data_IF_559291600783
#
_entry.id   IF_559291600783
#
_cell.length_a   1.000
_cell.length_b   1.000
_cell.length_c   1.000
_cell.angle_alpha   90.00
_cell.angle_beta   90.00
_cell.angle_gamma   90.00
#
_symmetry.space_group_name_H-M   'P 1'
#
loop_
_entity.id
_entity.type
_entity.pdbx_description
1 polymer ?
#
# COMPACT_ATOMS: atom_id res chain seq x y z
N UNK A 1 -6.11 -8.84 -4.49
CA UNK A 1 -5.98 -8.27 -2.84
C UNK A 1 -7.46 -8.20 -2.42
N UNK A 2 -8.64 -7.45 -2.69
CA UNK A 2 -9.80 -7.38 -2.06
C UNK A 2 -10.61 -8.24 -2.91
N UNK A 3 -10.53 -9.52 -2.50
CA UNK A 3 -12.00 -10.71 -3.07
C UNK A 3 -11.40 -11.20 -4.00
N UNK A 4 -9.68 -10.89 -4.68
CA UNK A 4 -9.33 -11.85 -5.58
C UNK A 4 -8.09 -12.76 -5.55
N UNK A 5 -8.61 -13.95 -5.58
CA UNK A 5 -7.72 -15.31 -5.34
C UNK A 5 -6.45 -15.07 -6.01
N UNK A 6 -5.25 -15.38 -5.10
CA UNK A 6 -3.70 -15.60 -5.21
C UNK A 6 -3.14 -14.55 -4.91
N UNK A 7 -3.86 -12.92 -4.46
CA UNK A 7 -3.16 -11.81 -4.00
C UNK A 7 -3.05 -11.99 -2.72
N UNK A 8 -2.18 -12.08 -2.03
CA UNK A 8 -1.62 -12.27 -0.65
C UNK A 8 -1.82 -11.49 0.60
N UNK A 9 -2.48 -10.41 0.29
CA UNK A 9 -3.03 -9.51 1.04
C UNK A 9 -4.03 -7.92 0.83
N UNK A 10 -4.31 -7.62 1.57
CA UNK A 10 -5.44 -6.25 1.70
C UNK A 10 -5.07 -5.57 2.24
N UNK A 11 -3.86 -4.73 2.47
CA UNK A 11 -3.49 -3.61 3.42
C UNK A 11 -1.73 -3.40 3.65
N UNK A 12 -1.10 -3.00 1.78
CA UNK A 12 0.00 -2.84 1.92
C UNK A 12 0.65 -2.10 2.68
N UNK A 13 0.25 -0.81 3.38
CA UNK A 13 0.86 -0.54 4.64
C UNK A 13 1.47 -1.19 5.36
N UNK A 14 0.27 -2.04 6.40
CA UNK A 14 1.02 -2.62 7.46
C UNK A 14 1.85 -3.68 7.05
N UNK A 15 1.90 -4.37 5.77
CA UNK A 15 2.68 -5.41 4.94
C UNK A 15 3.89 -4.11 5.09
N UNK A 16 4.01 -3.58 4.56
CA UNK A 16 5.50 -2.50 4.24
C UNK A 16 6.09 -2.23 5.46
N UNK A 17 5.42 -1.81 6.82
CA UNK A 17 6.12 -2.06 8.11
C UNK A 17 6.77 -3.13 8.51
N UNK A 18 5.70 -4.05 8.40
CA UNK A 18 6.29 -5.26 8.99
C UNK A 18 7.30 -5.56 8.06
N UNK A 19 7.68 -5.65 6.78
CA UNK A 19 8.99 -5.86 6.17
C UNK A 19 10.20 -5.37 6.19
N UNK A 20 9.78 -3.85 6.28
CA UNK A 20 11.07 -2.74 6.47
C UNK A 20 11.22 -2.89 7.86
N UNK A 21 10.27 -3.22 8.69
CA UNK A 21 11.28 -3.17 10.53
C UNK A 21 11.77 -4.65 10.59
N UNK A 22 11.53 -6.07 9.46
CA UNK A 22 12.38 -7.50 9.47
C UNK A 22 13.69 -6.75 8.31
N UNK A 23 13.80 -5.92 7.87
CA UNK A 23 15.27 -6.04 6.78
C UNK A 23 15.82 -4.41 7.01
N UNK A 24 16.79 -4.60 6.95
CA UNK A 24 17.75 -3.37 7.35
C UNK A 24 18.33 -2.21 5.64
N UNK A 25 18.20 -3.29 4.64
CA UNK A 25 18.73 -2.39 3.20
C UNK A 25 17.88 -2.60 2.09
N UNK A 26 17.12 -3.02 1.77
CA UNK A 26 15.99 -3.02 1.05
C UNK A 26 15.19 -1.66 1.14
N UNK A 27 14.57 -1.02 0.14
CA UNK A 27 13.55 -0.35 0.26
C UNK A 27 12.18 -0.90 -0.24
N UNK A 28 11.40 -0.71 0.81
CA UNK A 28 9.94 -0.80 0.46
C UNK A 28 8.73 -0.44 0.24
N UNK A 29 7.93 -0.24 -0.92
CA UNK A 29 7.24 0.42 -1.28
C UNK A 29 6.04 -0.13 -1.47
N UNK A 30 4.88 0.29 -1.35
CA UNK A 30 3.11 -0.40 -1.95
C UNK A 30 3.42 -0.18 -3.62
N UNK A 31 2.85 -1.21 -4.53
CA UNK A 31 2.09 -1.01 -5.55
C UNK A 31 1.46 0.04 -5.70
N UNK A 32 0.65 -0.04 -5.01
CA UNK A 32 -0.38 1.24 -5.29
C UNK A 32 -1.22 1.67 -4.09
N UNK A 33 -2.05 2.51 -3.39
CA UNK A 33 -2.96 2.85 -2.38
C UNK A 33 -3.86 3.37 -3.25
N UNK A 34 -5.34 2.57 -3.11
CA UNK A 34 -6.43 3.50 -4.00
C UNK A 34 -6.59 4.61 -3.02
N UNK A 35 -6.15 5.68 -3.40
CA UNK A 35 -6.77 6.98 -2.72
C UNK A 35 -7.96 7.21 -2.65
N UNK A 36 -8.75 6.55 -3.92
CA UNK A 36 -9.94 7.10 -3.60
C UNK A 36 -11.39 5.98 -2.53
N UNK A 37 -10.45 5.34 -2.05
CA UNK A 37 -11.15 4.55 -1.11
C UNK A 37 -10.49 5.17 0.30
N UNK A 38 -9.77 5.92 0.43
CA UNK A 38 -9.33 6.52 1.35
C UNK A 38 -9.28 7.87 1.83
N UNK A 39 -9.35 8.19 2.53
CA UNK A 39 -8.93 9.81 3.28
C UNK A 39 -7.44 10.04 3.06
N UNK A 40 -7.25 10.63 1.99
CA UNK A 40 -5.84 10.97 1.89
C UNK A 40 -4.49 11.30 3.01
N UNK A 41 -5.74 12.62 3.84
CA UNK A 41 -4.43 12.63 5.36
C UNK A 41 -4.09 11.84 6.02
N UNK A 42 -4.94 10.33 5.80
CA UNK A 42 -4.74 9.60 7.10
C UNK A 42 -3.56 8.93 6.15
N UNK A 43 -3.84 8.32 4.46
CA UNK A 43 -2.39 8.03 3.97
C UNK A 43 -1.21 8.53 4.02
N UNK A 44 -1.31 9.86 4.17
CA UNK A 44 -0.03 10.38 4.43
C UNK A 44 0.48 10.54 5.51
N UNK A 45 -0.33 10.69 6.69
CA UNK A 45 0.12 10.65 8.07
C UNK A 45 0.98 9.15 8.23
N UNK A 46 0.10 8.43 7.66
CA UNK A 46 0.27 6.71 8.59
C UNK A 46 1.86 6.48 7.34
N UNK A 47 2.11 7.27 6.15
CA UNK A 47 3.23 6.99 5.11
C UNK A 47 4.44 7.68 5.88
N UNK A 48 4.09 9.35 6.38
CA UNK A 48 4.97 9.67 7.29
C UNK A 48 5.43 9.15 8.28
N UNK A 49 5.02 8.55 9.05
CA UNK A 49 5.66 7.45 10.03
C UNK A 49 6.03 6.52 9.69
N UNK A 50 5.61 5.59 8.96
CA UNK A 50 6.96 4.65 8.55
C UNK A 50 8.11 5.12 7.67
N UNK A 51 8.07 6.18 7.25
CA UNK A 51 8.97 7.31 6.38
C UNK A 51 9.52 7.36 7.61
N UNK A 52 9.28 8.49 8.41
CA UNK A 52 10.66 8.24 9.92
C UNK A 52 10.78 7.04 10.35
N UNK A 53 10.12 6.11 10.41
CA UNK A 53 10.72 5.13 11.51
C UNK A 53 12.10 4.24 10.56
N UNK A 54 12.22 4.34 8.49
CA UNK A 54 12.79 3.72 8.49
C UNK A 54 13.26 4.66 6.89
N UNK A 55 14.27 6.15 7.81
CA UNK A 55 14.30 7.28 6.24
C UNK A 55 14.73 6.58 5.54
N UNK A 56 14.75 6.92 4.25
CA UNK A 56 15.23 6.67 2.73
C UNK A 56 14.75 4.82 2.48
N UNK A 57 13.95 4.68 2.66
CA UNK A 57 13.61 2.99 2.86
C UNK A 57 12.23 2.85 2.12
N UNK A 58 10.94 3.83 2.30
CA UNK A 58 9.51 3.83 2.18
C UNK A 58 9.62 4.44 0.89
N UNK A 59 8.58 3.78 -0.03
CA UNK A 59 8.27 4.21 -1.35
C UNK A 59 6.77 4.30 -1.36
N UNK A 60 5.76 5.55 -1.51
CA UNK A 60 4.02 5.28 -1.94
C UNK A 60 3.97 5.42 -3.17
N UNK A 61 3.64 4.50 -3.65
CA UNK A 61 2.89 4.11 -4.57
C UNK A 61 1.47 4.90 -5.01
N UNK A 62 1.02 5.49 -5.31
CA UNK A 62 -0.32 5.66 -5.52
C UNK A 62 -0.95 5.46 -6.64
N UNK A 63 -2.67 4.89 -6.75
CA UNK A 63 -3.34 3.91 -7.53
C UNK A 63 -4.80 4.97 -7.54
N UNK A 64 -5.32 5.23 -8.44
CA UNK A 64 -6.41 6.07 -8.96
C UNK A 64 -7.79 5.22 -9.27
N UNK A 65 -7.28 3.71 -9.30
CA UNK A 65 -8.79 2.85 -9.51
C UNK A 65 -9.80 2.92 -8.48
N UNK A 66 -10.80 3.17 -8.77
CA UNK A 66 -11.97 2.87 -7.50
C UNK A 66 -12.13 0.87 -7.45
N UNK A 67 -11.45 0.43 -7.60
CA UNK A 67 -11.43 -0.87 -7.55
C UNK A 67 -12.05 -1.70 -8.56
N UNK A 68 -12.47 -3.35 -8.58
CA UNK A 68 -13.09 -4.15 -9.40
C UNK A 68 -14.76 -4.33 -9.10
N UNK A 69 -14.84 -3.12 -9.82
CA UNK A 69 -16.54 -2.74 -10.13
C UNK A 69 -17.07 -4.51 -11.22
N UNK A 70 -18.07 -4.41 -11.23
CA UNK A 70 -18.84 -5.52 -12.16
C UNK A 70 -18.30 -5.78 -13.35
N UNK A 71 -18.21 -4.79 -14.13
CA UNK A 71 -17.24 -4.89 -15.35
C UNK A 71 -16.27 -4.83 -15.13
N UNK A 72 -15.24 -4.69 -14.55
CA UNK A 72 -13.92 -4.98 -14.52
C UNK A 72 -13.92 -6.32 -13.76
N UNK A 73 -14.29 -7.30 -13.21
CA UNK A 73 -14.51 -8.64 -13.16
C UNK A 73 -15.07 -9.44 -14.09
N UNK A 74 -15.61 -9.20 -14.77
CA UNK A 74 -16.24 -9.89 -16.14
C UNK A 74 -15.14 -10.00 -17.90
N UNK A 75 -14.28 -8.79 -17.71
CA UNK A 75 -12.95 -8.70 -18.46
C UNK A 75 -11.84 -9.50 -17.99
#
# INVERSE_FOLDING_TARGET
>A
HHGVPGVAGAAPLVLATAVAGATKRIRVGTGGVMLPNHRPFVVAEQFGVLAGLHPGRADLGLGRSVGFTNEVRRA
#
